data_IF_339608976310
#
_entry.id   IF_339608976310
#
_cell.length_a   1.000
_cell.length_b   1.000
_cell.length_c   1.000
_cell.angle_alpha   90.00
_cell.angle_beta   90.00
_cell.angle_gamma   90.00
#
_symmetry.space_group_name_H-M   'P 1'
#
loop_
_entity.id
_entity.type
_entity.pdbx_description
1 polymer ?
#
# COMPACT_ATOMS: atom_id res chain seq x y z
N UNK A 1 3.49 -19.17 0.73
CA UNK A 1 2.00 -18.63 0.61
C UNK A 1 1.38 -17.51 1.92
N UNK A 2 1.04 -16.35 1.18
CA UNK A 2 0.50 -15.17 1.82
C UNK A 2 -0.93 -15.76 2.35
N UNK A 3 -1.58 -14.84 3.41
CA UNK A 3 -3.03 -14.79 3.83
C UNK A 3 -2.95 -13.04 4.18
N UNK A 4 -3.94 -12.89 3.49
CA UNK A 4 -5.13 -11.15 3.82
C UNK A 4 -6.37 -11.61 4.35
N UNK A 5 -6.72 -11.24 5.91
CA UNK A 5 -8.20 -11.35 5.89
C UNK A 5 -8.48 -10.34 6.81
N UNK A 6 -9.34 -9.83 6.42
CA UNK A 6 -10.77 -9.28 7.56
C UNK A 6 -11.45 -9.91 8.24
N UNK A 7 -11.21 -9.84 10.09
CA UNK A 7 -11.69 -10.23 11.18
C UNK A 7 -13.18 -10.15 10.68
N UNK A 8 -13.96 -10.98 10.88
CA UNK A 8 -15.26 -11.13 11.66
C UNK A 8 -15.04 -11.77 13.00
N UNK A 9 -16.51 -10.98 13.83
CA UNK A 9 -17.62 -10.03 13.48
C UNK A 9 -16.89 -8.16 13.39
N UNK A 10 -15.75 -7.89 13.31
CA UNK A 10 -14.98 -6.96 13.73
C UNK A 10 -14.23 -5.89 12.48
N UNK A 11 -15.29 -5.46 11.97
CA UNK A 11 -15.46 -4.63 10.81
C UNK A 11 -14.09 -3.68 11.13
N UNK A 12 -13.24 -3.83 10.13
CA UNK A 12 -12.17 -2.72 10.21
C UNK A 12 -10.81 -3.34 10.97
N UNK A 13 -10.63 -4.56 11.49
CA UNK A 13 -9.95 -5.16 11.61
C UNK A 13 -9.37 -6.45 10.34
N UNK A 14 -7.81 -5.72 10.15
CA UNK A 14 -7.43 -6.38 8.80
C UNK A 14 -5.91 -7.28 9.58
N UNK A 15 -5.88 -8.85 9.02
CA UNK A 15 -4.53 -9.63 8.99
C UNK A 15 -3.83 -9.94 8.14
N UNK A 16 -2.63 -9.85 8.15
CA UNK A 16 -1.25 -10.17 7.29
C UNK A 16 -0.33 -10.71 7.37
N UNK A 17 -0.13 -12.27 6.35
CA UNK A 17 0.73 -12.66 6.88
C UNK A 17 1.00 -13.85 5.68
N UNK A 18 1.94 -14.70 6.40
CA UNK A 18 1.81 -15.93 5.59
C UNK A 18 2.87 -16.98 5.95
N UNK A 19 3.15 -18.17 4.87
CA UNK A 19 3.95 -18.99 5.72
C UNK A 19 5.25 -19.34 4.17
N UNK A 20 6.28 -19.66 4.55
CA UNK A 20 7.31 -19.84 3.22
C UNK A 20 7.22 -21.59 3.67
N UNK A 21 7.93 -21.86 2.55
CA UNK A 21 8.12 -23.73 2.30
C UNK A 21 9.70 -23.63 2.66
N UNK A 22 10.18 -24.22 3.90
CA UNK A 22 11.45 -24.62 3.88
C UNK A 22 11.86 -26.07 4.10
N UNK A 23 12.36 -26.52 3.48
CA UNK A 23 12.31 -28.06 3.47
C UNK A 23 11.39 -28.87 3.49
N UNK A 24 10.66 -28.63 2.76
CA UNK A 24 8.92 -29.34 2.72
C UNK A 24 8.37 -28.50 3.96
N UNK A 25 8.69 -28.00 4.83
CA UNK A 25 7.84 -27.82 5.68
C UNK A 25 7.33 -26.33 5.82
N UNK A 26 6.46 -26.22 6.87
CA UNK A 26 5.49 -24.14 6.74
C UNK A 26 6.92 -23.76 7.97
N UNK A 27 7.08 -22.93 7.11
CA UNK A 27 7.72 -21.68 8.23
C UNK A 27 6.77 -19.97 8.25
N UNK A 28 7.38 -19.71 9.01
CA UNK A 28 6.16 -18.52 9.24
C UNK A 28 6.94 -17.41 8.42
N UNK A 29 6.41 -16.52 7.50
CA UNK A 29 6.77 -15.55 6.31
C UNK A 29 7.41 -14.98 6.90
N UNK A 30 8.63 -14.31 6.70
CA UNK A 30 9.31 -12.94 7.70
C UNK A 30 9.11 -11.95 6.93
N UNK A 31 8.78 -10.82 7.18
CA UNK A 31 7.64 -9.36 6.65
C UNK A 31 8.48 -8.37 6.64
N UNK A 32 8.97 -8.05 5.91
CA UNK A 32 10.11 -6.74 6.08
C UNK A 32 9.42 -5.67 7.03
N UNK A 33 10.24 -5.01 8.23
CA UNK A 33 9.92 -4.45 8.63
C UNK A 33 9.20 -4.79 10.08
N UNK A 34 8.65 -5.85 10.29
CA UNK A 34 7.75 -6.76 10.69
C UNK A 34 8.36 -7.84 11.53
N UNK A 35 9.05 -8.18 10.72
CA UNK A 35 9.50 -9.78 11.17
C UNK A 35 9.14 -10.86 10.73
N UNK A 36 8.88 -12.22 11.64
CA UNK A 36 8.30 -13.56 11.64
C UNK A 36 6.99 -13.58 12.33
N UNK A 37 6.51 -12.34 12.21
CA UNK A 37 4.99 -12.22 13.19
C UNK A 37 3.84 -12.01 11.55
N UNK A 38 2.32 -11.85 12.36
CA UNK A 38 1.82 -11.16 11.41
C UNK A 38 1.93 -9.65 12.07
N UNK A 39 1.46 -9.46 10.68
CA UNK A 39 0.66 -7.67 10.61
C UNK A 39 -0.76 -7.81 11.15
N UNK A 40 -1.21 -6.34 11.63
CA UNK A 40 -2.29 -6.38 11.67
C UNK A 40 -2.52 -4.73 11.41
N UNK A 41 -3.70 -4.20 10.93
CA UNK A 41 -4.15 -3.06 10.47
C UNK A 41 -5.78 -3.01 11.40
N UNK A 42 -5.51 -2.20 12.68
CA UNK A 42 -7.21 -1.99 13.08
C UNK A 42 -6.94 -0.31 12.68
N UNK A 43 -8.43 -0.34 12.05
CA UNK A 43 -9.39 1.27 11.62
C UNK A 43 -9.96 1.37 12.18
N UNK A 44 -10.15 1.99 13.69
CA UNK A 44 -11.01 2.81 13.68
C UNK A 44 -11.82 3.79 13.01
N UNK A 45 -13.20 3.73 13.15
CA UNK A 45 -14.38 4.47 12.86
C UNK A 45 -13.90 5.99 13.38
N UNK A 46 -13.92 6.71 12.36
CA UNK A 46 -13.84 8.47 13.10
C UNK A 46 -14.68 8.71 11.98
N UNK A 47 -15.70 10.74 13.15
CA UNK A 47 -16.50 10.61 12.28
C UNK A 47 -15.81 11.54 11.11
N UNK A 48 -14.89 12.18 10.74
CA UNK A 48 -14.15 13.17 10.28
C UNK A 48 -12.51 12.58 9.88
N UNK A 49 -12.77 11.90 8.42
CA UNK A 49 -11.32 11.37 7.68
C UNK A 49 -11.16 9.53 8.05
N UNK A 50 -9.65 9.69 8.32
CA UNK A 50 -9.25 7.85 8.68
C UNK A 50 -8.40 7.84 9.67
N UNK A 51 -8.23 6.69 10.50
CA UNK A 51 -7.61 6.23 11.53
C UNK A 51 -7.20 4.75 11.00
N UNK A 52 -5.96 4.55 11.06
CA UNK A 52 -4.91 3.02 10.82
C UNK A 52 -4.05 3.56 11.95
N UNK A 53 -4.07 1.93 12.54
CA UNK A 53 -3.30 1.72 13.35
C UNK A 53 -2.36 0.45 13.45
N UNK A 54 -1.41 0.21 13.14
CA UNK A 54 -0.88 -0.99 12.44
C UNK A 54 -0.10 -1.71 13.96
N UNK A 55 -0.12 -3.40 13.98
CA UNK A 55 0.55 -3.93 14.98
C UNK A 55 1.26 -4.83 14.34
N UNK A 56 2.38 -5.07 14.34
CA UNK A 56 3.16 -4.22 14.33
C UNK A 56 3.46 -2.62 13.12
N UNK A 57 4.16 -1.54 13.43
CA UNK A 57 4.00 -0.77 12.76
C UNK A 57 5.47 -0.76 11.98
N UNK A 58 5.85 -1.10 10.73
CA UNK A 58 6.69 -1.18 10.08
C UNK A 58 7.61 0.58 9.55
N UNK A 59 8.95 0.57 10.28
CA UNK A 59 9.86 1.33 10.18
C UNK A 59 10.74 1.32 8.67
N UNK A 60 10.69 0.38 8.65
CA UNK A 60 11.97 -0.28 7.49
C UNK A 60 10.83 -1.13 6.06
N UNK A 61 11.12 -0.63 5.04
CA UNK A 61 11.96 0.03 4.61
C UNK A 61 11.66 1.59 4.72
N UNK A 62 10.54 1.75 4.70
CA UNK A 62 9.81 2.92 4.84
C UNK A 62 8.79 3.12 5.83
N UNK A 63 9.13 4.14 6.77
CA UNK A 63 8.10 4.90 7.64
C UNK A 63 6.91 5.97 7.04
N UNK A 64 5.65 5.68 7.04
CA UNK A 64 4.85 6.33 6.62
C UNK A 64 4.21 6.63 7.78
N UNK A 65 4.07 6.92 8.83
CA UNK A 65 3.48 6.47 10.38
C UNK A 65 2.62 8.67 10.31
N UNK A 66 3.44 9.48 10.11
CA UNK A 66 3.07 10.93 9.91
C UNK A 66 1.79 10.71 9.40
N UNK A 67 1.08 9.64 8.26
CA UNK A 67 0.11 10.03 7.40
C UNK A 67 -0.85 8.76 7.72
N UNK A 68 -0.53 8.12 8.54
CA UNK A 68 -1.60 6.60 8.94
C UNK A 68 -2.99 7.41 9.63
N UNK A 69 -3.23 8.64 10.35
CA UNK A 69 -4.52 9.16 10.19
C UNK A 69 -4.36 10.61 9.87
N UNK A 70 -5.84 11.07 10.40
CA UNK A 70 -6.10 12.43 9.97
C UNK A 70 -5.21 13.30 10.90
N UNK A 71 -5.36 12.85 12.12
CA UNK A 71 -4.55 13.93 12.94
C UNK A 71 -3.61 13.85 12.90
N UNK A 72 -2.52 12.75 12.78
CA UNK A 72 -1.00 12.66 12.41
C UNK A 72 -0.97 13.29 11.72
N UNK A 73 -1.97 13.64 10.30
CA UNK A 73 -1.57 13.69 8.97
C UNK A 73 -1.32 15.91 9.18
N UNK A 74 -2.25 16.21 9.33
CA UNK A 74 -2.78 17.55 9.97
C UNK A 74 -1.61 18.38 11.28
N UNK A 75 -0.73 17.38 12.54
CA UNK A 75 0.12 18.04 13.10
C UNK A 75 1.68 17.45 12.72
N UNK A 76 1.57 16.77 12.01
CA UNK A 76 3.15 16.40 11.12
C UNK A 76 3.50 17.80 10.93
N UNK A 77 4.88 18.00 10.49
CA UNK A 77 5.67 19.26 10.00
C UNK A 77 5.43 19.23 8.32
N UNK A 78 5.56 19.99 7.91
CA UNK A 78 5.08 20.02 6.13
C UNK A 78 6.85 18.87 5.81
N UNK A 79 7.76 18.63 6.29
CA UNK A 79 8.92 18.11 6.25
C UNK A 79 8.62 16.50 6.36
N UNK A 80 8.02 16.13 7.52
CA UNK A 80 7.63 14.98 7.96
C UNK A 80 6.75 14.74 6.67
N UNK A 81 5.71 15.35 6.51
CA UNK A 81 4.61 15.28 5.34
C UNK A 81 5.16 14.52 3.87
N UNK A 82 5.84 15.67 3.27
CA UNK A 82 6.81 15.03 2.17
C UNK A 82 7.64 14.06 2.45
N UNK A 83 8.05 13.52 3.52
CA UNK A 83 8.72 12.64 3.45
C UNK A 83 8.00 11.59 3.67
N UNK A 84 7.04 10.96 4.26
CA UNK A 84 6.22 10.41 4.06
C UNK A 84 5.12 9.96 2.69
N UNK A 85 5.41 11.30 1.95
CA UNK A 85 4.48 11.15 0.40
C UNK A 85 5.75 10.73 -0.30
N UNK A 86 7.33 10.41 -0.34
CA UNK A 86 8.05 10.43 -0.36
C UNK A 86 8.27 8.47 -0.44
N UNK A 87 8.19 8.33 1.12
CA UNK A 87 8.08 7.04 1.54
C UNK A 87 6.58 6.22 0.45
N UNK A 88 5.62 6.84 0.47
CA UNK A 88 4.23 6.30 -0.28
C UNK A 88 4.72 5.90 -1.90
N UNK A 89 5.57 7.34 -2.10
CA UNK A 89 5.69 7.26 -3.97
C UNK A 89 7.07 5.82 -4.12
N UNK A 90 7.83 5.62 -3.39
CA UNK A 90 9.03 4.70 -2.89
C UNK A 90 7.68 2.71 -2.98
N UNK A 91 6.98 2.78 -2.16
CA UNK A 91 5.74 1.65 -2.04
C UNK A 91 5.52 1.03 -3.31
N UNK A 92 4.74 2.14 -3.65
CA UNK A 92 4.13 2.19 -5.11
C UNK A 92 4.99 2.16 -5.70
N UNK A 93 6.01 2.26 -6.16
CA UNK A 93 6.97 1.91 -7.39
C UNK A 93 7.39 0.95 -7.42
N UNK A 94 7.45 -0.12 -8.79
CA UNK A 94 7.72 -1.42 -8.79
C UNK A 94 9.50 -1.40 -8.73
N UNK A 95 10.04 -0.24 -9.65
CA UNK A 95 11.13 -0.34 -9.92
C UNK A 95 12.25 0.42 -8.90
N UNK A 96 11.42 0.42 -7.23
CA UNK A 96 12.02 0.99 -6.51
C UNK A 96 12.28 -0.33 -4.95
N UNK A 97 10.86 -0.78 -5.25
CA UNK A 97 10.62 -2.37 -4.28
C UNK A 97 9.66 -3.42 -4.79
N UNK A 98 10.26 -4.66 -4.95
CA UNK A 98 9.09 -5.72 -4.87
C UNK A 98 8.30 -6.11 -3.85
N UNK A 99 7.23 -6.99 -4.03
CA UNK A 99 6.31 -7.09 -3.03
C UNK A 99 7.02 -7.83 -2.06
N UNK A 100 8.25 -8.14 -1.85
CA UNK A 100 8.53 -9.13 -0.94
C UNK A 100 9.75 -8.34 -0.32
N UNK A 101 9.79 -7.24 -0.35
CA UNK A 101 10.41 -5.83 0.08
C UNK A 101 10.49 -4.86 0.86
N UNK A 102 8.50 -5.02 1.24
CA UNK A 102 7.96 -4.32 1.82
C UNK A 102 7.03 -5.04 2.64
N UNK A 103 6.35 -4.00 3.86
CA UNK A 103 5.33 -4.13 4.51
C UNK A 103 4.36 -4.93 4.09
N UNK A 104 3.36 -5.29 4.22
CA UNK A 104 1.78 -5.45 3.99
C UNK A 104 1.13 -4.54 4.18
N UNK A 105 0.87 -4.11 5.59
CA UNK A 105 0.28 -2.77 5.40
C UNK A 105 0.73 -1.52 5.03
N UNK A 106 1.93 -1.30 4.46
CA UNK A 106 2.93 0.01 3.67
C UNK A 106 2.08 -0.10 2.43
N UNK A 107 2.25 -1.09 1.62
CA UNK A 107 1.85 -1.75 0.28
C UNK A 107 0.22 -1.60 0.32
N UNK A 108 -0.44 -1.71 1.10
CA UNK A 108 -2.13 -1.96 1.47
C UNK A 108 -2.95 -0.61 1.48
N UNK A 109 -1.60 0.28 2.33
CA UNK A 109 -2.70 1.39 2.70
C UNK A 109 -2.30 2.60 1.36
N UNK A 110 -1.20 2.19 0.70
CA UNK A 110 -0.13 3.52 0.06
C UNK A 110 -1.50 4.18 -1.03
N UNK A 111 -2.44 3.37 -1.52
CA UNK A 111 -3.31 3.97 -2.31
C UNK A 111 -3.99 5.00 -1.80
N UNK A 112 -5.00 4.11 -1.37
CA UNK A 112 -5.77 5.58 0.26
C UNK A 112 -5.39 6.17 0.56
N UNK A 113 -4.30 6.40 1.35
CA UNK A 113 -3.60 7.11 2.78
C UNK A 113 -2.69 8.65 1.25
N UNK A 114 -2.26 7.69 0.25
CA UNK A 114 -1.62 8.46 -0.75
C UNK A 114 -2.86 10.07 -1.14
N UNK A 115 -3.92 9.19 -1.52
CA UNK A 115 -5.00 10.00 -2.42
C UNK A 115 -5.41 11.46 -1.43
N UNK A 116 -5.69 10.41 0.06
CA UNK A 116 -6.32 11.26 0.87
C UNK A 116 -5.34 12.40 1.86
N UNK A 117 -3.67 12.17 1.39
CA UNK A 117 -2.99 13.13 1.62
C UNK A 117 -2.98 14.31 0.49
N UNK A 118 -3.14 13.66 -0.77
CA UNK A 118 -3.05 14.70 -2.42
C UNK A 118 -4.34 15.72 -1.39
N UNK A 119 -5.45 15.05 -1.28
CA UNK A 119 -7.20 16.05 -0.51
C UNK A 119 -6.60 16.89 0.63
N UNK A 120 -6.09 16.51 1.12
CA UNK A 120 -5.99 17.59 2.41
C UNK A 120 -4.69 18.43 2.45
N UNK A 121 -3.51 17.73 1.53
CA UNK A 121 -2.25 19.17 1.44
C UNK A 121 -1.85 19.20 0.52
N UNK A 122 -2.35 19.00 -0.68
CA UNK A 122 -1.66 18.71 -2.25
C UNK A 122 -0.74 18.49 -2.42
N UNK A 123 -0.36 17.40 -1.92
CA UNK A 123 0.85 16.51 -1.88
C UNK A 123 0.69 15.56 -2.69
N UNK A 124 0.99 15.01 -3.78
CA UNK A 124 0.32 14.03 -4.76
C UNK A 124 1.63 13.35 -5.20
N UNK A 125 1.51 11.89 -4.49
CA UNK A 125 2.43 11.00 -4.82
C UNK A 125 3.46 10.39 -6.06
N UNK A 126 2.17 10.83 -7.17
CA UNK A 126 2.35 10.59 -8.39
C UNK A 126 3.43 11.59 -9.48
N UNK A 127 3.50 12.85 -8.50
CA UNK A 127 4.58 14.17 -8.84
C UNK A 127 6.06 14.19 -8.03
N UNK A 128 6.14 13.06 -6.87
CA UNK A 128 6.83 13.18 -6.02
C UNK A 128 8.37 12.37 -7.05
N UNK A 129 9.29 12.88 -6.68
CA UNK A 129 10.56 12.67 -7.74
C UNK A 129 10.87 10.61 -7.68
N UNK A 130 10.33 10.33 -6.24
CA UNK A 130 10.43 8.33 -6.21
C UNK A 130 9.27 8.04 -7.11
N UNK A 131 8.39 8.91 -7.77
CA UNK A 131 6.61 8.17 -8.03
C UNK A 131 7.13 8.04 -9.61
N UNK A 132 6.28 6.45 -9.53
CA UNK A 132 6.27 5.44 -10.53
C UNK A 132 5.82 6.56 -12.17
N UNK A 133 7.00 5.96 -12.92
CA UNK A 133 6.57 6.88 -14.69
C UNK A 133 6.55 5.50 -15.76
N UNK A 134 5.58 5.69 -16.50
CA UNK A 134 5.37 5.00 -17.26
C UNK A 134 4.90 6.33 -18.87
N UNK A 135 5.04 5.76 -19.70
CA UNK A 135 4.24 6.44 -20.95
C UNK A 135 2.94 6.06 -21.13
N UNK A 136 2.79 4.48 -20.69
CA UNK A 136 1.24 4.18 -20.64
C UNK A 136 0.16 5.03 -19.53
N UNK A 137 -1.16 4.67 -20.06
CA UNK A 137 -1.71 5.60 -18.87
C UNK A 137 -2.03 4.86 -17.79
N UNK A 138 -1.73 5.53 -16.39
CA UNK A 138 -2.10 5.16 -15.27
C UNK A 138 -3.03 5.41 -14.52
N UNK A 139 -3.90 6.26 -15.25
CA UNK A 139 -5.26 6.43 -14.73
C UNK A 139 -6.05 5.46 -13.83
N UNK A 140 -6.34 5.63 -12.59
CA UNK A 140 -6.92 4.54 -11.97
C UNK A 140 -8.90 5.04 -12.26
N UNK A 141 -9.64 3.92 -12.15
CA UNK A 141 -10.94 4.05 -12.87
C UNK A 141 -11.66 3.38 -11.44
N UNK A 142 -11.18 2.92 -10.37
CA UNK A 142 -12.02 2.77 -9.37
C UNK A 142 -11.68 3.40 -7.98
N UNK A 143 -12.43 2.51 -7.20
CA UNK A 143 -12.41 3.54 -5.50
C UNK A 143 -11.73 3.46 -4.53
N UNK A 144 -10.80 2.61 -5.03
CA UNK A 144 -9.39 2.35 -3.88
C UNK A 144 -8.73 3.59 -3.07
N UNK A 145 -9.26 4.71 -3.41
CA UNK A 145 -8.74 5.89 -3.21
C UNK A 145 -9.65 6.72 -2.33
N UNK A 146 -11.46 6.58 -2.24
CA UNK A 146 -11.65 7.20 -1.68
C UNK A 146 -12.24 5.94 -0.51
N UNK A 147 -12.45 4.54 -0.81
CA UNK A 147 -12.56 3.33 0.12
C UNK A 147 -11.33 3.19 0.96
N UNK A 148 -12.12 3.62 2.39
CA UNK A 148 -10.64 3.53 3.63
C UNK A 148 -10.68 2.67 4.36
N UNK A 149 -11.62 2.00 3.65
CA UNK A 149 -12.20 0.44 4.83
C UNK A 149 -11.13 -0.47 3.30
N UNK A 150 -11.04 -0.17 2.12
CA UNK A 150 -10.96 -1.21 1.18
C UNK A 150 -9.05 -1.47 1.19
N UNK A 151 -8.70 -2.62 1.94
CA UNK A 151 -7.17 -2.47 2.21
C UNK A 151 -6.62 -3.58 0.76
N UNK A 152 -7.79 -3.68 0.06
CA UNK A 152 -7.37 -4.63 -1.15
C UNK A 152 -6.12 -4.14 -2.25
N UNK A 153 -5.02 -5.02 -2.44
CA UNK A 153 -4.47 -4.33 -3.56
C UNK A 153 -5.19 -4.75 -4.90
N UNK A 154 -5.70 -5.94 -5.46
CA UNK A 154 -6.88 -6.32 -6.33
C UNK A 154 -7.59 -6.66 -5.72
N UNK A 155 -8.64 -7.07 -6.46
CA UNK A 155 -10.23 -7.48 -5.73
C UNK A 155 -11.73 -6.46 -5.95
N UNK A 156 -12.37 -6.67 -4.76
CA UNK A 156 -13.48 -5.88 -4.56
C UNK A 156 -13.94 -5.77 -3.26
N UNK A 157 -14.81 -4.23 -2.72
CA UNK A 157 -15.11 -4.19 -1.81
C UNK A 157 -16.36 -4.30 -2.27
N UNK A 158 -17.57 -5.07 -1.52
CA UNK A 158 -18.38 -5.16 -1.89
C UNK A 158 -18.81 -5.67 -3.24
N UNK A 159 -19.61 -5.21 -4.10
CA UNK A 159 -19.74 -5.30 -5.87
C UNK A 159 -18.89 -4.72 -6.41
N UNK A 160 -17.75 -3.76 -6.30
CA UNK A 160 -16.96 -2.47 -6.79
C UNK A 160 -15.62 -3.15 -6.39
N UNK A 161 -15.22 -3.10 -7.98
CA UNK A 161 -13.40 -3.70 -7.76
C UNK A 161 -12.62 -2.58 -7.62
N UNK A 162 -11.73 -3.17 -6.65
CA UNK A 162 -10.61 -2.09 -5.86
C UNK A 162 -9.47 -2.77 -6.60
N UNK A 163 -8.67 -1.74 -6.96
CA UNK A 163 -7.37 -1.58 -7.77
C UNK A 163 -6.69 -1.05 -7.26
N UNK A 164 -5.40 -1.05 -6.46
CA UNK A 164 -4.34 -0.18 -6.16
C UNK A 164 -3.18 0.21 -7.23
N UNK A 165 -3.11 1.54 -6.99
CA UNK A 165 -1.78 1.98 -7.80
C UNK A 165 -0.67 1.47 -8.09
N UNK A 166 -0.21 0.58 -7.35
CA UNK A 166 0.82 -0.17 -7.21
C UNK A 166 0.49 -1.18 -8.21
N UNK A 167 -0.29 -1.90 -8.38
CA UNK A 167 -1.34 -3.15 -9.25
C UNK A 167 -1.47 -1.96 -10.69
N UNK A 168 -1.48 -1.38 -10.79
CA UNK A 168 -1.63 -0.48 -12.23
C UNK A 168 -0.45 -0.27 -12.71
N UNK A 169 0.49 0.13 -11.54
CA UNK A 169 1.71 0.18 -11.98
C UNK A 169 3.02 -0.65 -12.98
N UNK A 170 2.61 -2.06 -11.50
CA UNK A 170 3.09 -3.04 -11.65
C UNK A 170 2.60 -4.21 -13.29
N UNK A 171 1.34 -3.41 -13.71
CA UNK A 171 0.98 -4.13 -14.98
C UNK A 171 1.32 -3.32 -16.08
N UNK A 172 1.60 -1.69 -16.28
CA UNK A 172 2.34 -1.31 -16.78
C UNK A 172 3.66 -1.71 -16.93
N UNK A 173 4.44 -1.62 -15.60
CA UNK A 173 6.00 -2.23 -16.11
C UNK A 173 5.80 -3.74 -16.71
N UNK A 174 5.65 -4.93 -16.34
CA UNK A 174 4.70 -6.08 -16.92
C UNK A 174 4.97 -5.53 -18.29
N UNK A 175 4.06 -5.37 -18.77
CA UNK A 175 3.77 -4.81 -20.33
C UNK A 175 4.70 -4.35 -21.07
N UNK A 176 5.89 -3.06 -20.50
CA UNK A 176 7.05 -2.94 -20.89
C UNK A 176 8.14 -3.79 -21.41
N UNK A 177 7.82 -4.35 -20.41
CA UNK A 177 9.46 -5.85 -20.29
C UNK A 177 8.41 -6.59 -21.47
N UNK A 178 7.44 -7.42 -21.21
CA UNK A 178 6.43 -8.26 -22.41
C UNK A 178 6.88 -7.75 -23.71
N UNK A 179 6.86 -6.30 -24.04
CA UNK A 179 6.89 -5.74 -25.14
C UNK A 179 8.30 -5.77 -25.62
N UNK A 180 9.32 -5.56 -24.89
CA UNK A 180 10.95 -5.04 -25.22
C UNK A 180 11.19 -6.47 -25.31
N UNK A 181 11.07 -7.66 -24.71
CA UNK A 181 11.35 -9.35 -24.97
C UNK A 181 10.67 -9.62 -26.03
N UNK A 182 9.28 -9.14 -26.25
CA UNK A 182 8.48 -9.72 -27.51
C UNK A 182 8.39 -8.28 -28.79
N UNK A 183 8.78 -7.92 -29.26
CA UNK A 183 8.76 -6.90 -30.06
C UNK A 183 7.73 -6.96 -31.02
N UNK A 184 6.66 -6.34 -31.41
CA UNK A 184 6.01 -6.61 -32.31
C UNK A 184 6.77 -6.78 -33.76
N UNK A 185 6.63 -7.61 -34.62
CA UNK A 185 7.27 -7.18 -36.21
C UNK A 185 6.83 -6.31 -37.00
#
# INVERSE_FOLDING_TARGET
>A
MTFFLRAPPRQEEWFFGGFDRVDGKLVQLNIVGVGKANQRVNRPIVPDGYSYELVPSPKVPEDIDALLTTEKSKAASPAAREAAVGALARIENPAKYGPDQLSCAGCHLATYVGAATRAAHGLDVSKHADGYKSSRDLTRVTESATEASSLSAFGYFASRPMIANRVIYESAAVVDELEKRYPRK
#
